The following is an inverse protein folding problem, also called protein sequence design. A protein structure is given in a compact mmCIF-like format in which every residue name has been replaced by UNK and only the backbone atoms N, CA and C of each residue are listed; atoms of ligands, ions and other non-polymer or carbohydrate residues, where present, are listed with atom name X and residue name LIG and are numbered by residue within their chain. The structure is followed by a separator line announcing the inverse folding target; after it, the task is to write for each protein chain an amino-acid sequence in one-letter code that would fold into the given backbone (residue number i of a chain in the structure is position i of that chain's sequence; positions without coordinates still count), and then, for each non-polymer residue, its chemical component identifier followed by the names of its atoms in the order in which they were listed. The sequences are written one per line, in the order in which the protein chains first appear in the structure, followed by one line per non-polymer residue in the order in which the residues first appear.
data_IF_938409564890
#
_entry.id   IF_938409564890
#
_cell.length_a   1.000
_cell.length_b   1.000
_cell.length_c   1.000
_cell.angle_alpha   90.00
_cell.angle_beta   90.00
_cell.angle_gamma   90.00
#
_symmetry.space_group_name_H-M   'P 1'
#
loop_
_entity.id
_entity.type
_entity.pdbx_description
1 polymer ?
#
# COMPACT_ATOMS: atom_id res chain seq x y z
N UNK A 1 25.55 1.55 17.49
CA UNK A 1 26.05 2.97 17.00
C UNK A 1 25.09 3.71 16.10
N UNK A 2 24.68 4.79 16.46
CA UNK A 2 23.36 5.78 15.61
C UNK A 2 24.32 6.37 14.32
N UNK A 3 24.43 5.90 13.34
CA UNK A 3 25.24 6.75 12.60
C UNK A 3 25.26 7.83 12.06
N UNK A 4 24.05 8.46 12.55
CA UNK A 4 23.74 10.26 12.58
C UNK A 4 23.74 10.10 13.64
N UNK A 5 24.37 12.02 14.61
CA UNK A 5 23.97 12.18 15.62
C UNK A 5 22.48 12.62 15.77
N UNK A 6 21.44 12.12 15.66
CA UNK A 6 20.44 12.29 15.65
C UNK A 6 19.51 13.14 16.90
N UNK A 7 18.92 14.13 17.29
CA UNK A 7 18.42 14.29 18.36
C UNK A 7 17.38 13.45 18.58
N UNK A 8 16.71 13.18 20.13
CA UNK A 8 15.84 11.68 20.57
C UNK A 8 14.75 12.30 20.15
N UNK A 9 14.18 13.40 19.94
CA UNK A 9 12.73 13.69 19.66
C UNK A 9 12.62 13.28 17.82
N UNK A 10 13.88 13.78 17.43
CA UNK A 10 13.86 13.17 15.52
C UNK A 10 14.10 12.14 15.52
N UNK A 11 15.11 11.01 16.32
CA UNK A 11 15.09 9.53 16.47
C UNK A 11 13.77 9.18 16.22
N UNK A 12 13.17 9.53 17.36
CA UNK A 12 11.69 8.88 17.92
C UNK A 12 10.54 9.23 16.74
N UNK A 13 10.76 10.57 16.38
CA UNK A 13 9.76 10.76 14.85
C UNK A 13 10.26 9.49 13.56
N UNK A 14 11.95 9.75 13.09
CA UNK A 14 11.75 8.76 12.46
C UNK A 14 11.48 6.89 12.51
N UNK A 15 12.08 6.69 13.44
CA UNK A 15 11.23 5.30 13.97
C UNK A 15 9.71 5.03 13.80
N UNK A 16 9.23 5.86 14.48
CA UNK A 16 7.58 5.45 14.67
C UNK A 16 7.49 5.97 12.54
N UNK A 17 7.78 7.03 12.03
CA UNK A 17 7.30 7.38 10.35
C UNK A 17 7.74 6.03 9.91
N UNK A 18 9.01 5.12 10.10
CA UNK A 18 9.46 4.32 9.46
C UNK A 18 8.20 2.75 9.63
N UNK A 19 8.04 2.27 10.93
CA UNK A 19 7.09 2.03 11.43
C UNK A 19 5.90 1.93 10.58
N UNK A 20 5.29 3.05 10.54
CA UNK A 20 3.93 3.50 10.52
C UNK A 20 2.90 3.58 8.82
N UNK A 21 4.33 4.50 8.52
CA UNK A 21 4.12 5.39 7.28
C UNK A 21 3.10 6.40 7.16
N UNK A 22 3.32 7.10 8.82
CA UNK A 22 2.36 8.27 8.72
C UNK A 22 3.29 9.24 9.92
N UNK A 23 3.26 10.42 8.59
CA UNK A 23 3.88 11.60 9.31
C UNK A 23 3.16 11.80 10.24
N UNK A 24 2.00 12.58 10.50
CA UNK A 24 1.34 13.09 11.36
C UNK A 24 1.03 12.34 12.59
N UNK A 25 1.05 10.95 12.60
CA UNK A 25 1.32 10.39 13.98
C UNK A 25 2.34 10.07 14.90
N UNK A 26 3.75 10.42 13.83
CA UNK A 26 4.61 10.13 14.03
C UNK A 26 5.21 11.41 14.84
N UNK A 27 4.82 12.35 14.49
CA UNK A 27 5.13 14.25 15.28
C UNK A 27 4.32 14.43 16.37
N UNK A 28 3.39 13.74 16.65
CA UNK A 28 2.37 13.62 17.77
C UNK A 28 3.42 12.97 19.18
N UNK A 29 3.94 11.40 18.47
CA UNK A 29 4.47 11.04 19.15
C UNK A 29 5.76 11.47 19.58
N UNK A 30 6.75 12.54 18.80
CA UNK A 30 8.09 12.88 19.04
C UNK A 30 7.88 14.36 19.62
N UNK A 31 7.36 15.19 18.85
CA UNK A 31 6.90 16.66 19.21
C UNK A 31 5.85 17.24 19.92
N UNK A 32 5.35 16.89 20.89
CA UNK A 32 3.99 17.01 21.67
C UNK A 32 3.07 17.73 20.96
N UNK A 33 3.27 17.68 19.87
CA UNK A 33 1.83 18.39 19.71
C UNK A 33 0.26 17.97 20.01
N UNK A 34 -0.29 19.28 19.87
CA UNK A 34 -1.72 18.86 20.45
C UNK A 34 -3.22 19.01 19.49
N UNK A 35 -2.66 19.43 18.17
CA UNK A 35 -3.75 19.17 17.10
C UNK A 35 -3.25 19.09 15.58
N UNK A 36 -3.66 18.54 14.51
CA UNK A 36 -3.67 17.58 13.51
C UNK A 36 -2.70 19.07 12.69
N UNK A 37 -2.95 19.64 12.44
CA UNK A 37 -2.85 21.02 12.03
C UNK A 37 -1.50 21.73 12.16
N UNK A 38 -0.82 21.53 13.25
CA UNK A 38 0.46 21.70 14.09
C UNK A 38 1.37 20.48 14.03
N UNK A 39 1.09 19.41 13.78
CA UNK A 39 1.47 17.86 13.54
C UNK A 39 1.48 17.81 12.40
N UNK A 40 1.02 18.15 11.26
CA UNK A 40 0.98 18.06 9.89
C UNK A 40 2.66 18.80 9.43
N UNK A 41 2.43 20.16 10.05
CA UNK A 41 3.71 21.12 9.98
C UNK A 41 4.76 20.61 10.64
N UNK A 42 4.56 20.14 11.57
CA UNK A 42 6.03 19.48 12.31
C UNK A 42 6.30 18.15 11.48
N UNK A 43 5.41 16.94 10.63
CA UNK A 43 5.52 16.21 10.30
C UNK A 43 6.51 16.53 9.32
N UNK A 44 5.88 17.86 8.22
CA UNK A 44 6.66 18.02 6.83
C UNK A 44 7.88 18.70 6.98
N UNK A 45 8.46 19.53 8.33
CA UNK A 45 9.10 19.92 8.79
C UNK A 45 9.99 19.32 9.15
N UNK A 46 10.04 17.89 9.60
CA UNK A 46 11.08 16.51 10.11
C UNK A 46 11.23 15.95 8.93
N UNK A 47 10.96 15.95 8.13
CA UNK A 47 10.78 15.20 6.48
C UNK A 47 11.43 15.73 5.63
N UNK A 48 11.50 16.92 6.12
CA UNK A 48 12.88 17.97 5.03
C UNK A 48 14.34 17.65 5.88
N UNK A 49 14.00 17.64 6.98
CA UNK A 49 15.35 17.89 8.00
C UNK A 49 16.56 16.95 7.43
N UNK A 50 17.90 17.33 7.47
CA UNK A 50 18.57 16.95 6.58
C UNK A 50 19.33 15.40 7.65
N UNK A 51 19.18 16.09 8.52
CA UNK A 51 19.40 14.51 9.63
C UNK A 51 18.71 13.48 10.19
N UNK A 52 17.47 13.88 9.53
CA UNK A 52 16.31 13.04 9.66
C UNK A 52 16.30 11.80 8.34
N UNK A 53 16.69 12.37 7.19
CA UNK A 53 16.54 12.02 5.73
C UNK A 53 18.20 11.09 6.07
N UNK A 54 18.87 11.53 6.24
CA UNK A 54 20.28 10.71 6.60
C UNK A 54 20.09 9.69 7.27
N UNK A 55 18.84 9.68 8.83
CA UNK A 55 19.02 8.59 9.31
C UNK A 55 17.94 7.30 8.68
N UNK A 56 16.84 7.91 8.52
CA UNK A 56 16.24 7.08 7.39
C UNK A 56 16.83 6.45 6.09
N UNK A 57 17.72 7.47 5.29
CA UNK A 57 18.19 6.60 4.07
C UNK A 57 19.33 5.87 4.85
N UNK A 58 20.15 5.78 5.89
CA UNK A 58 20.94 4.64 6.97
C UNK A 58 20.06 3.35 6.86
N UNK A 59 18.90 3.82 7.35
CA UNK A 59 18.27 2.58 7.88
C UNK A 59 17.44 1.67 6.59
N UNK A 60 17.71 2.16 5.64
CA UNK A 60 16.73 1.40 4.26
C UNK A 60 18.52 0.80 3.41
N UNK A 61 19.58 1.77 3.82
CA UNK A 61 20.40 1.17 3.42
C UNK A 61 21.15 -0.22 4.38
N UNK A 62 20.68 -0.18 5.47
CA UNK A 62 20.68 -1.12 6.78
C UNK A 62 19.93 -2.73 5.96
N UNK A 63 18.31 -2.27 6.08
CA UNK A 63 17.69 -2.77 5.28
C UNK A 63 17.96 -4.11 3.90
N UNK A 64 18.51 -3.45 2.84
CA UNK A 64 18.94 -3.91 1.68
C UNK A 64 20.15 -4.67 2.04
N UNK A 65 21.20 -4.54 2.94
CA UNK A 65 21.90 -5.55 3.47
C UNK A 65 21.65 -6.46 4.62
N UNK A 66 20.57 -6.33 5.13
CA UNK A 66 19.90 -7.58 5.49
C UNK A 66 18.89 -8.29 4.93
N UNK A 67 18.35 -7.95 3.63
CA UNK A 67 17.71 -8.60 2.55
C UNK A 67 19.25 -9.54 1.81
N UNK A 68 20.44 -9.16 1.27
CA UNK A 68 21.34 -9.90 0.85
C UNK A 68 21.91 -10.63 1.46
N UNK A 69 21.74 -10.23 2.81
CA UNK A 69 22.36 -11.63 3.71
C UNK A 69 21.44 -12.59 4.19
N UNK A 70 19.87 -12.71 3.79
CA UNK A 70 18.69 -13.74 4.27
C UNK A 70 18.76 -14.53 2.86
N UNK A 71 19.29 -13.31 1.38
CA UNK A 71 19.50 -14.35 0.78
C UNK A 71 19.89 -15.21 0.18
N UNK A 72 21.26 -15.06 1.40
CA UNK A 72 22.61 -16.13 1.49
C UNK A 72 22.58 -17.20 2.39
N UNK A 73 22.01 -16.84 3.86
CA UNK A 73 22.54 -17.32 5.02
C UNK A 73 21.32 -18.13 5.22
N UNK A 74 20.08 -17.59 5.04
CA UNK A 74 18.40 -17.90 6.31
C UNK A 74 18.85 -19.45 6.03
N UNK A 75 18.41 -19.69 7.00
CA UNK A 75 17.95 -21.53 7.60
C UNK A 75 17.11 -21.68 6.92
N UNK A 76 15.62 -20.98 6.88
CA UNK A 76 14.24 -20.76 7.05
C UNK A 76 14.16 -21.28 5.04
N UNK A 77 13.98 -21.96 4.41
CA UNK A 77 14.46 -21.75 2.90
C UNK A 77 13.19 -20.94 1.94
N UNK A 78 12.18 -20.94 2.70
CA UNK A 78 10.82 -20.22 2.54
C UNK A 78 11.44 -18.15 2.68
N UNK A 79 12.10 -18.04 3.47
CA UNK A 79 13.04 -16.95 3.84
C UNK A 79 14.16 -16.62 2.74
N UNK A 80 14.49 -17.81 2.48
CA UNK A 80 15.58 -17.24 1.38
C UNK A 80 15.00 -17.18 0.02
N UNK A 81 13.98 -18.05 0.03
CA UNK A 81 13.53 -18.13 -1.38
C UNK A 81 12.88 -16.67 -1.68
N UNK A 82 11.80 -15.94 -0.78
CA UNK A 82 11.47 -14.40 -0.75
C UNK A 82 12.49 -13.56 -0.54
N UNK A 83 13.24 -13.64 0.16
CA UNK A 83 15.04 -13.07 -0.32
C UNK A 83 15.11 -12.95 -1.46
N UNK A 84 15.56 -14.26 -2.38
CA UNK A 84 16.38 -14.15 -3.39
C UNK A 84 15.05 -13.48 -4.64
N UNK A 85 13.77 -13.97 -4.17
CA UNK A 85 12.86 -12.55 -5.08
C UNK A 85 12.72 -11.48 -5.15
N UNK A 86 12.57 -11.19 -4.16
CA UNK A 86 12.73 -9.53 -4.31
C UNK A 86 14.44 -8.93 -4.80
N UNK A 87 15.37 -9.55 -4.51
CA UNK A 87 16.61 -9.02 -5.40
C UNK A 87 16.29 -9.28 -7.35
N UNK A 88 15.32 -10.37 -7.22
CA UNK A 88 15.60 -10.56 -8.89
C UNK A 88 14.22 -9.33 -9.71
N UNK A 89 13.39 -9.54 -8.59
CA UNK A 89 12.00 -8.26 -8.79
C UNK A 89 12.98 -6.84 -9.08
N UNK A 90 13.87 -6.31 -8.53
CA UNK A 90 14.05 -5.33 -7.91
C UNK A 90 15.83 -5.25 -9.05
N UNK A 91 15.96 -6.23 -9.69
CA UNK A 91 17.17 -6.33 -10.42
C UNK A 91 16.01 -6.07 -11.95
N UNK A 92 15.14 -6.25 -12.32
CA UNK A 92 14.38 -6.64 -13.34
C UNK A 92 14.29 -7.76 -13.84
N UNK A 93 14.23 -8.75 -13.53
CA UNK A 93 13.90 -10.33 -13.63
C UNK A 93 12.79 -10.57 -13.37
N UNK A 94 11.94 -9.94 -13.84
CA UNK A 94 10.43 -10.44 -13.44
C UNK A 94 9.88 -11.76 -14.53
N UNK A 95 9.09 -12.74 -14.45
CA UNK A 95 8.11 -13.66 -15.04
C UNK A 95 8.09 -12.92 -16.18
N UNK A 96 7.72 -12.83 -17.48
CA UNK A 96 6.80 -12.22 -18.98
C UNK A 96 5.54 -13.10 -18.15
N UNK A 97 4.82 -11.92 -18.43
CA UNK A 97 2.97 -11.96 -18.10
C UNK A 97 2.55 -12.78 -18.91
N UNK A 98 2.41 -13.99 -18.59
CA UNK A 98 1.24 -15.25 -19.62
C UNK A 98 0.63 -14.19 -19.77
N UNK A 99 0.09 -14.09 -21.21
CA UNK A 99 -0.95 -13.06 -21.59
C UNK A 99 -1.92 -14.80 -21.70
N UNK A 100 -3.25 -14.18 -20.90
CA UNK A 100 -4.42 -15.06 -20.72
C UNK A 100 -5.06 -14.45 -22.27
N UNK A 101 -4.98 -15.36 -23.15
CA UNK A 101 -5.72 -14.80 -24.15
C UNK A 101 -7.50 -15.88 -23.80
N UNK A 102 -8.52 -14.90 -22.83
CA UNK A 102 -9.58 -15.58 -22.40
C UNK A 102 -10.18 -15.85 -24.41
N UNK A 103 -10.07 -16.78 -24.56
CA UNK A 103 -11.31 -16.75 -26.02
C UNK A 103 -12.79 -16.45 -24.90
N UNK A 104 -13.30 -15.74 -24.78
CA UNK A 104 -14.53 -15.18 -24.40
C UNK A 104 -15.84 -16.35 -25.32
N UNK A 105 -15.65 -17.16 -25.43
CA UNK A 105 -16.88 -18.40 -25.67
C UNK A 105 -18.13 -17.60 -24.92
N UNK A 106 -18.77 -16.77 -25.13
CA UNK A 106 -20.05 -16.29 -24.62
C UNK A 106 -20.99 -17.49 -24.72
N UNK A 107 -20.89 -18.37 -23.54
CA UNK A 107 -21.82 -19.74 -23.30
C UNK A 107 -23.24 -18.36 -22.66
N UNK A 108 -24.25 -18.38 -23.13
CA UNK A 108 -25.44 -17.84 -22.19
C UNK A 108 -26.28 -18.81 -22.12
N UNK A 109 -25.36 -19.28 -20.86
CA UNK A 109 -26.22 -19.94 -19.59
C UNK A 109 -26.99 -18.80 -18.84
N UNK A 110 -28.44 -18.36 -19.02
CA UNK A 110 -28.90 -17.48 -18.77
C UNK A 110 -29.49 -18.43 -17.34
N UNK A 111 -29.22 -17.90 -16.72
CA UNK A 111 -29.29 -17.98 -14.83
C UNK A 111 -31.04 -17.63 -14.85
N UNK A 112 -31.88 -18.70 -14.25
CA UNK A 112 -33.22 -18.54 -14.62
C UNK A 112 -34.01 -17.71 -13.41
N UNK A 113 -33.30 -17.18 -12.50
CA UNK A 113 -33.55 -16.69 -11.31
C UNK A 113 -33.15 -14.59 -11.99
N UNK A 114 -31.95 -14.90 -12.62
CA UNK A 114 -31.15 -13.72 -13.32
C UNK A 114 -32.45 -12.71 -14.40
N UNK A 115 -33.13 -13.74 -15.24
CA UNK A 115 -34.46 -13.67 -16.09
C UNK A 115 -35.49 -13.05 -15.33
N UNK A 116 -35.72 -14.02 -14.06
CA UNK A 116 -36.71 -13.17 -13.66
C UNK A 116 -36.42 -12.20 -12.87
N UNK A 117 -35.48 -11.79 -12.32
CA UNK A 117 -35.33 -10.73 -11.61
C UNK A 117 -35.30 -9.48 -12.67
N UNK A 118 -35.60 -9.60 -13.78
CA UNK A 118 -35.05 -8.79 -15.15
C UNK A 118 -36.52 -8.46 -15.67
N UNK A 119 -37.04 -8.89 -15.29
CA UNK A 119 -39.05 -9.46 -15.99
C UNK A 119 -39.97 -8.64 -15.18
N UNK A 120 -39.22 -8.98 -13.48
CA UNK A 120 -39.80 -7.86 -12.60
C UNK A 120 -39.46 -6.54 -12.16
N UNK A 121 -38.50 -6.20 -12.64
CA UNK A 121 -37.30 -4.91 -12.84
C UNK A 121 -38.04 -4.17 -14.12
N UNK A 122 -38.50 -4.20 -15.30
CA UNK A 122 -38.56 -4.13 -16.51
C UNK A 122 -40.18 -4.04 -15.91
N UNK A 123 -41.26 -4.68 -15.69
CA UNK A 123 -42.71 -4.30 -15.45
C UNK A 123 -42.47 -3.15 -14.14
N UNK A 124 -41.97 -3.11 -12.82
CA UNK A 124 -42.02 -2.18 -11.96
C UNK A 124 -41.53 -0.62 -13.04
N UNK A 125 -40.66 -0.55 -13.68
CA UNK A 125 -40.32 0.82 -14.59
C UNK A 125 -41.26 0.88 -15.47
N UNK A 126 -42.23 -0.06 -16.14
CA UNK A 126 -43.28 -0.05 -17.30
C UNK A 126 -44.79 1.04 -15.81
N UNK A 127 -44.93 0.24 -14.94
CA UNK A 127 -45.40 0.73 -14.06
C UNK A 127 -45.35 2.52 -13.57
N UNK A 128 -44.23 2.64 -13.31
CA UNK A 128 -43.45 3.80 -13.02
C UNK A 128 -43.92 4.74 -13.98
N UNK A 129 -43.60 4.24 -15.12
CA UNK A 129 -43.07 5.25 -16.39
C UNK A 129 -44.77 5.23 -16.72
N UNK A 130 -46.10 4.52 -16.61
CA UNK A 130 -47.29 4.83 -17.07
C UNK A 130 -48.04 5.72 -15.94
N UNK A 131 -47.89 6.50 -14.59
CA UNK A 131 -48.10 7.48 -14.20
C UNK A 131 -47.59 8.81 -14.34
N UNK A 132 -46.86 8.80 -15.99
CA UNK A 132 -46.30 9.79 -16.50
C UNK A 132 -46.99 10.17 -17.68
N UNK A 133 -47.81 9.62 -18.28
CA UNK A 133 -48.41 9.69 -19.35
C UNK A 133 -49.44 10.88 -19.58
N UNK A 134 -48.93 12.17 -20.14
CA UNK A 134 -49.82 13.12 -20.29
C UNK A 134 -51.58 13.13 -21.16
N UNK A 135 -52.45 13.26 -20.28
CA UNK A 135 -54.12 13.30 -20.83
C UNK A 135 -54.10 14.50 -21.82
#
# INVERSE_FOLDING_TARGET
MDPVHLKPSHKKFADTYLETSNGTKAAYEAFNVTNDNSAAVNASRALRYDKVQEYIQSQAEGAASRVTELSQKAKNEAVKLNANKDILDRAGHKPVDKTLNVNAEVVPTINPELLKLKEEYEEKLRGFYAQYEPT
#
